data_IF_410529992512
#
_entry.id   IF_410529992512
#
_cell.length_a   1.000
_cell.length_b   1.000
_cell.length_c   1.000
_cell.angle_alpha   90.00
_cell.angle_beta   90.00
_cell.angle_gamma   90.00
#
_symmetry.space_group_name_H-M   'P 1'
#
loop_
_entity.id
_entity.type
_entity.pdbx_description
1 polymer ?
#
# COMPACT_ATOMS: atom_id res chain seq x y z
N UNK A 1 26.64 5.79 -11.12
CA UNK A 1 26.76 5.97 -10.75
C UNK A 1 25.81 5.83 -11.03
N UNK A 2 25.32 5.99 -10.87
CA UNK A 2 25.14 5.83 -10.11
C UNK A 2 23.94 5.27 -9.48
N UNK A 3 24.03 5.24 -9.78
CA UNK A 3 22.98 4.66 -9.36
C UNK A 3 23.13 3.85 -8.80
N UNK A 4 23.04 4.00 -8.50
CA UNK A 4 22.11 3.60 -8.15
C UNK A 4 21.28 3.40 -7.14
N UNK A 5 21.17 3.92 -6.80
CA UNK A 5 20.59 4.02 -6.41
C UNK A 5 19.94 4.32 -6.41
N UNK A 6 19.57 4.70 -6.90
CA UNK A 6 18.50 4.74 -7.29
C UNK A 6 17.91 3.63 -7.67
N UNK A 7 17.93 3.09 -7.39
CA UNK A 7 17.31 2.01 -7.84
C UNK A 7 16.82 1.77 -6.87
N UNK A 8 17.05 1.59 -5.92
CA UNK A 8 16.18 1.33 -5.21
C UNK A 8 14.92 1.74 -4.89
N UNK A 9 15.08 3.03 -5.15
CA UNK A 9 14.27 3.20 -5.30
C UNK A 9 13.24 2.81 -6.09
N UNK A 10 13.82 2.54 -6.96
CA UNK A 10 13.07 1.70 -7.85
C UNK A 10 12.68 0.65 -7.73
N UNK A 11 13.64 0.09 -6.93
CA UNK A 11 12.72 -0.76 -6.19
C UNK A 11 11.14 -0.26 -5.37
N UNK A 12 10.90 0.82 -5.38
CA UNK A 12 9.53 1.10 -5.47
C UNK A 12 8.10 0.52 -6.22
N UNK A 13 8.38 -0.87 -6.16
CA UNK A 13 7.61 -1.59 -6.98
C UNK A 13 6.23 -1.05 -7.56
N UNK A 14 5.75 -0.40 -8.47
CA UNK A 14 4.38 0.10 -8.69
C UNK A 14 3.71 -0.90 -8.58
N UNK A 15 2.64 -1.26 -7.94
CA UNK A 15 1.37 -1.97 -7.45
C UNK A 15 0.39 -1.35 -7.95
N UNK A 16 -0.46 -1.45 -8.98
CA UNK A 16 -1.51 -1.20 -9.05
C UNK A 16 -3.07 -2.21 -7.60
N UNK A 17 -3.56 -0.87 -7.19
CA UNK A 17 -4.25 -1.52 -6.67
C UNK A 17 -5.36 -1.88 -6.94
N UNK A 18 -5.72 -2.63 -7.75
CA UNK A 18 -6.72 -2.72 -9.00
C UNK A 18 -6.95 -4.01 -8.89
N UNK A 19 -7.43 -4.88 -7.88
CA UNK A 19 -7.79 -5.93 -7.48
C UNK A 19 -9.22 -6.42 -7.78
N UNK A 20 -9.50 -7.23 -8.29
CA UNK A 20 -11.04 -8.25 -8.18
C UNK A 20 -11.28 -8.29 -6.66
N UNK A 21 -12.55 -9.20 -6.51
CA UNK A 21 -13.08 -9.04 -5.16
C UNK A 21 -12.53 -10.43 -4.89
N UNK A 22 -12.23 -11.47 -5.18
CA UNK A 22 -11.50 -12.57 -4.81
C UNK A 22 -10.09 -12.19 -4.00
N UNK A 23 -9.14 -11.55 -5.09
CA UNK A 23 -8.42 -10.97 -5.04
C UNK A 23 -7.50 -10.51 -3.67
N UNK A 24 -9.02 -9.78 -3.49
CA UNK A 24 -8.99 -8.82 -2.03
C UNK A 24 -8.88 -9.87 -1.01
N UNK A 25 -9.56 -10.42 -1.31
CA UNK A 25 -10.64 -11.41 -0.19
C UNK A 25 -9.04 -12.20 0.30
N UNK A 26 -8.41 -12.56 -0.82
CA UNK A 26 -7.19 -13.34 -0.68
C UNK A 26 -6.18 -12.76 -0.07
N UNK A 27 -5.82 -11.74 -0.10
CA UNK A 27 -4.71 -10.37 0.47
C UNK A 27 -5.01 -9.88 1.97
N UNK A 28 -6.56 -9.85 2.27
CA UNK A 28 -6.80 -9.59 3.29
C UNK A 28 -6.45 -10.68 4.50
N UNK A 29 -6.99 -12.21 3.84
CA UNK A 29 -6.57 -13.28 4.58
C UNK A 29 -5.31 -13.87 4.67
N UNK A 30 -4.43 -13.58 4.23
CA UNK A 30 -3.37 -14.13 4.07
C UNK A 30 -2.03 -12.55 4.04
N UNK A 31 -2.17 -11.62 3.78
CA UNK A 31 -1.22 -10.70 4.09
C UNK A 31 -0.76 -10.56 5.62
N UNK A 32 -1.51 -10.92 6.32
CA UNK A 32 -1.49 -10.49 7.83
C UNK A 32 -0.97 -9.36 8.12
N UNK A 33 -1.66 -8.04 8.00
CA UNK A 33 -2.07 -6.97 8.07
C UNK A 33 -2.25 -6.61 9.26
N UNK A 34 -1.74 -4.97 10.06
CA UNK A 34 -2.21 -4.60 11.22
C UNK A 34 -3.36 -4.02 10.66
N UNK A 35 -4.20 -3.49 11.78
CA UNK A 35 -5.17 -2.94 11.80
C UNK A 35 -5.07 -1.48 11.15
N UNK A 36 -3.90 -1.06 11.54
CA UNK A 36 -3.71 0.41 10.63
C UNK A 36 -3.61 -0.05 8.92
N UNK A 37 -2.31 -1.13 9.10
CA UNK A 37 -2.68 -0.83 7.34
C UNK A 37 -3.22 -1.61 6.43
N UNK A 38 -4.43 -2.49 7.42
CA UNK A 38 -5.60 -3.07 6.71
C UNK A 38 -6.40 -1.66 6.55
N UNK A 39 -6.89 -0.70 7.08
CA UNK A 39 -7.19 0.58 7.16
C UNK A 39 -6.89 0.95 6.01
N UNK A 40 -5.96 1.11 5.37
CA UNK A 40 -4.92 1.78 4.46
C UNK A 40 -5.24 1.39 3.69
N UNK A 41 -4.82 -0.31 3.30
CA UNK A 41 -5.41 -1.05 2.28
C UNK A 41 -6.62 -0.89 1.37
N UNK A 42 -7.65 -0.62 2.26
CA UNK A 42 -9.21 -0.72 1.72
C UNK A 42 -9.13 0.71 1.53
N UNK A 43 -8.71 1.41 2.29
CA UNK A 43 -8.64 2.96 1.60
C UNK A 43 -8.26 3.41 -0.03
N UNK A 44 -7.05 2.26 0.00
CA UNK A 44 -6.18 2.47 -1.58
C UNK A 44 -7.24 2.05 -2.86
N UNK A 45 -7.96 0.73 -2.51
CA UNK A 45 -8.61 0.19 -2.94
C UNK A 45 -10.13 0.30 -3.22
N UNK A 46 -10.29 1.08 -2.64
CA UNK A 46 -11.89 1.62 -2.56
C UNK A 46 -12.10 1.62 -4.08
N UNK A 47 -13.69 0.85 -4.39
CA UNK A 47 -14.52 1.15 -5.45
C UNK A 47 -14.57 2.31 -5.78
N UNK A 48 -14.83 3.53 -4.97
CA UNK A 48 -15.88 4.83 -5.13
C UNK A 48 -14.58 5.94 -5.24
N UNK A 49 -13.11 5.45 -5.84
CA UNK A 49 -12.19 6.40 -6.09
C UNK A 49 -11.29 5.91 -4.71
N UNK A 50 -9.86 6.05 -5.46
CA UNK A 50 -8.61 5.97 -4.42
C UNK A 50 -8.29 6.73 -3.84
N UNK A 51 -8.35 6.43 -2.20
CA UNK A 51 -7.89 7.85 -1.28
C UNK A 51 -6.29 8.43 -1.57
N UNK A 52 -6.05 9.66 -2.24
CA UNK A 52 -4.61 9.96 -2.11
C UNK A 52 -3.92 10.12 -0.45
N UNK A 53 -2.87 10.19 -0.81
CA UNK A 53 -1.71 9.93 0.49
C UNK A 53 -2.12 11.24 1.79
N UNK A 54 -2.69 12.69 0.86
CA UNK A 54 -3.50 13.34 1.65
C UNK A 54 -4.45 13.23 2.40
N UNK A 55 -5.17 12.51 1.50
CA UNK A 55 -6.23 11.65 2.02
C UNK A 55 -6.52 10.77 3.35
N UNK A 56 -5.54 9.88 2.97
CA UNK A 56 -4.75 8.81 4.31
C UNK A 56 -4.55 9.64 5.27
N UNK A 57 -3.36 10.70 4.81
CA UNK A 57 -3.07 11.00 6.48
C UNK A 57 -3.64 11.99 7.18
N UNK A 58 -4.78 12.50 6.52
CA UNK A 58 -5.72 13.32 7.32
C UNK A 58 -6.67 12.30 7.69
N UNK A 59 -7.20 11.22 7.36
CA UNK A 59 -8.43 10.34 7.39
C UNK A 59 -7.65 9.47 8.56
N UNK A 60 -6.54 8.88 9.11
CA UNK A 60 -5.50 8.20 9.87
C UNK A 60 -4.69 9.30 10.65
N UNK A 61 -4.85 10.33 10.82
CA UNK A 61 -4.55 11.58 11.52
C UNK A 61 -2.32 11.06 11.67
N UNK A 62 -2.12 11.12 10.71
CA UNK A 62 -1.04 11.01 10.67
C UNK A 62 -0.01 11.47 9.29
N UNK A 63 1.40 11.65 9.09
CA UNK A 63 2.07 12.95 8.47
C UNK A 63 1.90 11.88 7.05
N UNK A 64 2.22 12.73 5.77
CA UNK A 64 2.19 11.75 4.66
C UNK A 64 3.66 10.51 4.77
N UNK A 65 4.98 11.06 4.87
CA UNK A 65 5.77 10.49 5.23
C UNK A 65 5.56 8.95 5.92
N UNK A 66 4.70 9.20 6.93
CA UNK A 66 3.91 7.73 7.73
C UNK A 66 3.23 6.99 6.79
N UNK A 67 2.28 7.39 6.45
CA UNK A 67 1.77 7.26 5.17
C UNK A 67 2.30 6.51 4.01
N UNK A 68 3.39 7.34 3.45
CA UNK A 68 4.10 6.71 2.32
C UNK A 68 4.52 5.28 3.11
N UNK A 69 5.10 5.48 4.08
CA UNK A 69 5.79 4.14 4.73
C UNK A 69 4.97 3.27 4.81
N UNK A 70 3.62 3.06 5.65
CA UNK A 70 3.14 2.03 5.49
C UNK A 70 2.33 1.62 4.10
N UNK A 71 2.16 2.12 3.13
CA UNK A 71 1.84 1.58 1.86
C UNK A 71 3.23 1.04 1.40
N UNK A 72 4.72 1.33 1.41
CA UNK A 72 5.52 0.41 1.06
C UNK A 72 5.40 -0.91 1.92
N UNK A 73 5.44 -0.88 3.40
CA UNK A 73 4.76 -2.42 4.17
C UNK A 73 4.20 -2.98 3.27
N UNK A 74 2.48 -2.51 3.30
CA UNK A 74 1.69 -3.48 2.69
C UNK A 74 1.85 -3.95 1.44
N UNK A 75 2.82 -2.81 0.34
CA UNK A 75 3.34 -3.71 -1.15
C UNK A 75 4.24 -4.66 -0.61
N UNK A 76 5.18 -4.69 0.34
CA UNK A 76 5.78 -5.69 0.58
C UNK A 76 5.41 -7.35 0.89
N UNK A 77 4.86 -6.81 1.65
CA UNK A 77 3.50 -8.05 2.15
C UNK A 77 2.67 -9.26 1.19
N UNK A 78 2.04 -8.04 0.23
CA UNK A 78 1.41 -8.28 -0.69
C UNK A 78 2.17 -9.28 -2.24
N UNK A 79 3.74 -8.48 -2.35
CA UNK A 79 4.31 -9.55 -2.83
C UNK A 79 5.00 -10.35 -2.33
N UNK A 80 4.98 -10.58 -0.70
CA UNK A 80 5.23 -12.03 -0.47
C UNK A 80 4.01 -13.15 -0.76
N UNK A 81 2.89 -12.93 -0.59
CA UNK A 81 2.04 -13.67 -1.52
C UNK A 81 1.95 -14.14 -2.87
N UNK A 82 2.37 -13.05 -3.92
CA UNK A 82 2.53 -12.96 -4.93
C UNK A 82 3.34 -14.00 -5.49
#
# INVERSE_FOLDING_TARGET
MEAPKKLEEEKDVKINFDFTKPELEYILNNANFTVEQEEIFKMLTSKYGRASIVNISIKMNMSESTVKRRIKQIKNKILRLL
#
